data_IF_768013501356
#
_entry.id   IF_768013501356
#
_cell.length_a   1.000
_cell.length_b   1.000
_cell.length_c   1.000
_cell.angle_alpha   90.00
_cell.angle_beta   90.00
_cell.angle_gamma   90.00
#
_symmetry.space_group_name_H-M   'P 1'
#
loop_
_entity.id
_entity.type
_entity.pdbx_description
1 polymer ?
#
# COMPACT_ATOMS: atom_id res chain seq x y z
N UNK A 1 -9.03 30.51 2.09
CA UNK A 1 -9.98 29.82 1.23
C UNK A 1 -9.61 30.46 -0.69
N UNK A 2 -9.32 29.60 -1.54
CA UNK A 2 -8.97 30.13 -2.59
C UNK A 2 -10.60 30.39 -3.57
N UNK A 3 -10.43 31.10 -4.10
CA UNK A 3 -12.22 31.02 -5.17
C UNK A 3 -12.63 29.64 -5.57
N UNK A 4 -11.48 28.59 -5.95
CA UNK A 4 -12.04 27.35 -6.74
C UNK A 4 -12.45 26.32 -5.09
N UNK A 5 -11.61 26.54 -3.93
CA UNK A 5 -12.41 26.28 -3.10
C UNK A 5 -13.77 26.81 -2.62
N UNK A 6 -14.02 27.92 -2.56
CA UNK A 6 -15.48 28.63 -2.25
C UNK A 6 -16.64 28.21 -2.85
N UNK A 7 -15.96 27.90 -4.04
CA UNK A 7 -16.98 28.18 -5.47
C UNK A 7 -17.03 27.04 -6.41
N UNK A 8 -16.00 26.39 -6.14
CA UNK A 8 -16.27 24.95 -6.97
C UNK A 8 -16.41 23.63 -6.19
N UNK A 9 -16.53 23.93 -4.93
CA UNK A 9 -16.06 22.54 -4.62
C UNK A 9 -14.91 21.75 -4.52
N UNK A 10 -13.88 22.20 -4.93
CA UNK A 10 -12.36 21.45 -4.87
C UNK A 10 -12.25 21.75 -3.70
N UNK A 11 -11.37 21.02 -3.05
CA UNK A 11 -10.99 20.24 -1.74
C UNK A 11 -9.65 20.96 -2.12
N UNK A 12 -9.04 21.90 -1.52
CA UNK A 12 -7.47 22.43 -1.66
C UNK A 12 -6.74 21.50 -1.37
N UNK A 13 -6.03 20.64 -2.27
CA UNK A 13 -5.05 19.38 -2.04
C UNK A 13 -3.97 20.00 -0.86
N UNK A 14 -3.50 19.31 0.18
CA UNK A 14 -2.61 19.90 0.90
C UNK A 14 -1.63 19.65 1.01
N UNK A 15 -0.05 20.61 -0.21
CA UNK A 15 0.85 20.82 -0.46
C UNK A 15 1.60 19.81 -0.54
N UNK A 16 1.59 19.05 0.48
CA UNK A 16 2.51 17.53 1.01
C UNK A 16 2.09 16.83 0.56
N UNK A 17 0.49 16.45 -0.27
CA UNK A 17 -0.08 15.23 -0.18
C UNK A 17 0.62 14.56 -1.55
N UNK A 18 0.91 13.61 -1.70
CA UNK A 18 1.73 12.67 -2.77
C UNK A 18 0.98 12.09 -3.95
N UNK A 19 -0.36 12.26 -3.74
CA UNK A 19 -0.99 11.27 -4.64
C UNK A 19 -2.61 12.67 -4.67
N UNK A 20 -2.98 13.01 -6.30
CA UNK A 20 -3.79 13.35 -6.68
C UNK A 20 -5.36 13.24 -6.23
N UNK A 21 -6.68 13.36 -6.23
CA UNK A 21 -7.78 13.20 -5.46
C UNK A 21 -8.67 12.85 -7.02
N UNK A 22 -8.44 13.79 -8.33
CA UNK A 22 -8.87 12.99 -9.43
C UNK A 22 -7.55 11.84 -9.72
N UNK A 23 -6.87 11.45 -9.63
CA UNK A 23 -5.81 10.07 -9.80
C UNK A 23 -6.12 9.09 -9.00
N UNK A 24 -6.49 9.90 -7.52
CA UNK A 24 -7.32 8.77 -6.67
C UNK A 24 -8.67 7.63 -7.47
N UNK A 25 -9.56 9.13 -7.58
CA UNK A 25 -10.95 8.68 -7.92
C UNK A 25 -10.49 7.69 -9.42
N UNK A 26 -9.73 7.83 -10.26
CA UNK A 26 -9.47 7.21 -11.41
C UNK A 26 -9.14 5.91 -11.34
N UNK A 27 -8.78 5.93 -9.76
CA UNK A 27 -8.46 3.47 -9.96
C UNK A 27 -9.40 2.53 -10.04
N UNK A 28 -10.68 3.38 -9.99
CA UNK A 28 -11.93 2.72 -10.35
C UNK A 28 -12.19 2.50 -11.60
N UNK A 29 -11.71 3.40 -12.88
CA UNK A 29 -11.95 3.44 -13.71
C UNK A 29 -10.92 3.23 -15.34
N UNK A 30 -9.64 3.49 -14.48
CA UNK A 30 -8.81 2.74 -15.55
C UNK A 30 -8.50 1.66 -15.52
N UNK A 31 -7.24 1.18 -16.62
CA UNK A 31 -6.83 -0.15 -17.14
C UNK A 31 -5.21 0.01 -16.80
N UNK A 32 -5.21 -0.90 -15.56
CA UNK A 32 -3.56 -1.19 -14.95
C UNK A 32 -3.59 -2.59 -16.27
N UNK A 33 -2.04 -2.28 -16.50
CA UNK A 33 -1.41 -3.34 -17.09
C UNK A 33 -1.52 -4.69 -16.37
N UNK A 34 -1.92 -5.77 -16.91
CA UNK A 34 -2.05 -7.08 -16.03
C UNK A 34 -0.73 -7.78 -16.03
N UNK A 35 -0.52 -9.05 -15.27
CA UNK A 35 1.08 -9.35 -15.58
C UNK A 35 1.03 -10.47 -14.56
N UNK A 36 2.28 -10.71 -13.89
CA UNK A 36 2.37 -11.79 -12.85
C UNK A 36 1.37 -11.78 -11.47
N UNK A 37 0.57 -12.55 -11.17
CA UNK A 37 0.17 -12.67 -9.79
C UNK A 37 1.18 -12.51 -8.84
N UNK A 38 0.63 -11.12 -7.80
CA UNK A 38 1.16 -11.61 -6.32
C UNK A 38 -0.03 -11.52 -5.51
N UNK A 39 0.50 -11.70 -4.25
CA UNK A 39 -0.03 -11.20 -2.83
C UNK A 39 0.31 -10.61 -2.13
N UNK A 40 -0.13 -9.82 -1.31
CA UNK A 40 0.25 -8.94 -0.55
C UNK A 40 -0.60 -9.28 0.86
N UNK A 41 0.43 -9.22 1.65
CA UNK A 41 0.05 -9.70 3.40
C UNK A 41 0.07 -8.71 4.56
N UNK A 42 -1.01 -7.74 5.05
CA UNK A 42 -0.35 -7.00 6.26
C UNK A 42 -1.28 -7.55 7.46
N UNK A 43 -0.29 -8.13 8.25
CA UNK A 43 -0.79 -9.22 9.34
C UNK A 43 -1.20 -8.07 10.50
N UNK A 44 -2.40 -7.81 11.15
CA UNK A 44 -3.15 -7.39 11.97
C UNK A 44 -2.01 -7.59 13.41
N UNK A 45 -1.67 -6.29 14.07
CA UNK A 45 -0.71 -6.43 15.32
C UNK A 45 -2.01 -6.61 16.79
N UNK A 46 -1.69 -6.67 17.50
CA UNK A 46 -2.54 -6.52 18.97
C UNK A 46 -3.12 -5.42 19.01
N UNK A 47 -4.13 -5.44 19.00
CA UNK A 47 -5.44 -4.23 18.68
C UNK A 47 -6.69 -4.63 17.94
N UNK A 48 -7.03 -2.92 17.51
CA UNK A 48 -8.00 -3.42 16.42
C UNK A 48 -7.87 -3.45 15.30
N UNK A 49 -6.60 -2.98 14.66
CA UNK A 49 -6.34 -3.28 13.54
C UNK A 49 -6.67 -4.84 13.13
N UNK A 50 -6.83 -4.48 11.24
CA UNK A 50 -7.47 -5.64 10.54
C UNK A 50 -6.45 -6.12 9.46
N UNK A 51 -6.42 -8.03 9.84
CA UNK A 51 -5.50 -8.43 8.32
C UNK A 51 -6.33 -8.38 7.43
N UNK A 52 -5.12 -7.63 6.18
CA UNK A 52 -5.71 -7.36 5.12
C UNK A 52 -4.44 -7.87 3.73
N UNK A 53 -5.34 -8.96 3.09
CA UNK A 53 -4.59 -9.72 1.65
C UNK A 53 -5.35 -9.10 0.48
N UNK A 54 -4.44 -8.09 -0.21
CA UNK A 54 -4.46 -7.64 -1.54
C UNK A 54 -4.38 -8.92 -2.60
N UNK A 55 -4.49 -9.14 -3.16
CA UNK A 55 -4.37 -9.71 -4.19
C UNK A 55 -4.22 -8.81 -5.92
N UNK A 56 -3.08 -8.98 -6.30
CA UNK A 56 -2.29 -8.05 -7.60
C UNK A 56 -2.55 -8.85 -9.41
N UNK A 57 -2.75 -8.43 -9.94
CA UNK A 57 -2.07 -8.97 -11.53
C UNK A 57 -1.23 -8.12 -12.10
N UNK A 58 -0.34 -8.17 -12.36
CA UNK A 58 0.23 -6.74 -12.61
C UNK A 58 0.06 -5.37 -11.61
N UNK A 59 -0.40 -4.52 -12.59
CA UNK A 59 -0.67 -3.10 -11.49
C UNK A 59 -2.06 -3.09 -11.69
N UNK A 60 -3.09 -4.51 -11.52
CA UNK A 60 -4.78 -3.94 -11.07
C UNK A 60 -4.30 -5.13 -9.78
N UNK A 61 -5.09 -4.29 -9.08
CA UNK A 61 -5.76 -4.78 -7.65
C UNK A 61 -7.03 -6.03 -8.15
N UNK A 62 -6.80 -7.05 -7.62
CA UNK A 62 -7.45 -7.95 -8.58
C UNK A 62 -8.67 -8.04 -7.17
N UNK A 63 -8.50 -8.42 -5.82
CA UNK A 63 -9.29 -8.74 -4.48
C UNK A 63 -8.80 -8.21 -3.75
N UNK A 64 -9.02 -8.57 -2.55
CA UNK A 64 -8.92 -7.60 -1.37
C UNK A 64 -10.01 -8.03 -0.29
N UNK A 65 -8.87 -9.27 0.70
CA UNK A 65 -9.62 -9.72 1.49
C UNK A 65 -9.18 -8.95 2.92
N UNK A 66 -10.24 -8.72 3.91
CA UNK A 66 -10.57 -7.99 5.27
C UNK A 66 -10.60 -9.27 6.56
N UNK A 67 -9.43 -9.17 6.90
CA UNK A 67 -10.04 -10.67 7.79
C UNK A 67 -9.62 -9.42 9.47
N UNK A 68 -10.70 -9.88 10.47
CA UNK A 68 -11.04 -10.03 11.40
C UNK A 68 -9.61 -10.51 12.49
N UNK A 69 -9.44 -10.37 13.78
CA UNK A 69 -7.93 -11.09 13.97
C UNK A 69 -8.32 -12.48 14.15
N UNK A 70 -7.08 -13.69 13.48
CA UNK A 70 -6.65 -14.79 13.60
C UNK A 70 -5.69 -14.85 14.10
N UNK A 71 -5.77 -16.16 14.94
CA UNK A 71 -4.14 -16.41 15.49
C UNK A 71 -3.24 -17.09 14.27
N UNK A 72 -2.25 -16.94 14.81
CA UNK A 72 -1.14 -17.25 13.39
C UNK A 72 -1.27 -18.51 12.37
N UNK A 73 -1.61 -19.81 13.42
CA UNK A 73 -1.72 -20.93 12.48
C UNK A 73 -3.00 -20.73 11.89
N UNK A 74 -4.12 -20.28 12.27
CA UNK A 74 -5.35 -20.41 11.38
C UNK A 74 -5.29 -18.99 9.87
N UNK A 75 -4.53 -17.90 10.40
CA UNK A 75 -4.38 -17.17 9.67
C UNK A 75 -3.32 -17.84 8.54
N UNK A 76 -2.12 -18.44 8.47
CA UNK A 76 -1.55 -18.83 7.75
C UNK A 76 -2.39 -19.95 6.81
N UNK A 77 -2.98 -20.76 7.42
CA UNK A 77 -4.05 -21.81 6.57
C UNK A 77 -4.73 -21.02 5.64
N UNK A 78 -5.55 -19.97 5.76
CA UNK A 78 -6.66 -18.86 5.51
C UNK A 78 -5.56 -18.37 4.10
N UNK A 79 -4.68 -17.83 4.28
CA UNK A 79 -3.76 -17.13 3.38
C UNK A 79 -3.48 -18.16 2.42
N UNK A 80 -3.07 -19.50 2.74
CA UNK A 80 -2.90 -20.91 1.60
C UNK A 80 -3.49 -20.96 0.81
N UNK A 81 -4.63 -20.76 1.26
CA UNK A 81 -6.38 -21.34 0.41
C UNK A 81 -6.78 -20.24 -0.12
N UNK A 82 -6.23 -18.70 0.09
CA UNK A 82 -6.57 -17.59 -1.23
C UNK A 82 -5.38 -17.87 -2.03
N UNK A 83 -4.33 -18.27 -1.29
CA UNK A 83 -2.67 -17.71 -2.63
C UNK A 83 -3.01 -19.20 -3.73
N UNK A 84 -3.85 -20.58 -3.63
CA UNK A 84 -4.14 -21.22 -4.26
C UNK A 84 -5.34 -21.07 -4.83
N UNK A 85 -6.61 -20.62 -4.23
CA UNK A 85 -7.44 -20.16 -5.59
C UNK A 85 -7.00 -19.11 -6.28
N UNK A 86 -6.29 -18.02 -5.88
CA UNK A 86 -5.92 -16.65 -6.65
C UNK A 86 -4.81 -17.37 -7.29
N UNK A 87 -4.03 -18.87 -7.32
CA UNK A 87 -3.20 -19.27 -7.78
C UNK A 87 -1.99 -18.39 -8.32
N UNK A 88 -1.49 -17.85 -6.92
CA UNK A 88 -0.17 -17.08 -6.32
C UNK A 88 0.68 -18.38 -5.64
N UNK A 89 2.20 -18.37 -6.22
CA UNK A 89 2.91 -19.29 -5.75
C UNK A 89 3.71 -18.45 -4.73
N UNK A 90 4.07 -19.54 -3.76
CA UNK A 90 4.65 -19.19 -2.39
C UNK A 90 5.54 -17.94 -2.56
N UNK A 91 6.07 -17.82 -3.49
CA UNK A 91 7.64 -16.65 -3.88
C UNK A 91 7.48 -15.39 -4.49
N UNK A 92 5.71 -15.29 -4.57
CA UNK A 92 5.02 -14.41 -4.74
C UNK A 92 4.16 -13.41 -3.40
N UNK A 93 4.60 -13.76 -2.67
CA UNK A 93 3.47 -13.51 -1.29
C UNK A 93 4.49 -12.64 -0.59
N UNK A 94 4.15 -11.44 -0.79
CA UNK A 94 4.93 -10.70 0.09
C UNK A 94 3.98 -10.36 1.66
N UNK A 95 4.63 -10.48 2.80
CA UNK A 95 4.30 -10.20 4.13
C UNK A 95 5.29 -9.45 4.71
N UNK A 96 4.50 -7.91 5.72
CA UNK A 96 5.14 -7.01 6.03
C UNK A 96 5.75 -7.17 7.28
N UNK A 97 6.65 -7.45 7.76
CA UNK A 97 7.26 -7.91 8.57
C UNK A 97 7.81 -6.93 9.41
N UNK A 98 6.77 -5.65 9.39
CA UNK A 98 7.59 -4.94 10.33
C UNK A 98 6.89 -4.56 12.17
N UNK A 99 5.96 -5.79 12.13
CA UNK A 99 5.28 -6.31 13.58
C UNK A 99 5.58 -7.74 13.56
N UNK A 100 5.47 -7.70 15.18
CA UNK A 100 5.12 -9.20 15.25
C UNK A 100 4.39 -10.09 15.10
N UNK A 101 3.07 -9.84 14.10
CA UNK A 101 2.48 -10.68 14.18
C UNK A 101 3.17 -10.85 12.27
N UNK A 102 3.20 -10.03 11.68
CA UNK A 102 4.08 -10.44 10.29
C UNK A 102 5.02 -11.29 10.27
N UNK A 103 5.62 -10.86 11.15
CA UNK A 103 7.18 -11.87 11.62
C UNK A 103 6.65 -13.40 11.94
N UNK A 104 5.78 -14.06 12.88
CA UNK A 104 4.94 -14.66 12.85
C UNK A 104 4.46 -15.55 12.11
N UNK A 105 3.56 -15.12 11.11
CA UNK A 105 3.02 -15.52 9.94
C UNK A 105 3.97 -15.77 8.93
N UNK A 106 5.44 -15.36 8.51
CA UNK A 106 6.42 -15.33 7.82
C UNK A 106 7.29 -16.62 7.52
N UNK A 107 7.37 -17.17 9.27
CA UNK A 107 8.09 -17.86 10.08
C UNK A 107 7.34 -19.29 9.33
N UNK A 108 5.60 -19.65 9.49
CA UNK A 108 4.71 -20.28 9.14
C UNK A 108 5.01 -20.43 7.75
N UNK A 109 4.86 -19.23 6.78
CA UNK A 109 4.68 -19.30 4.86
C UNK A 109 6.44 -19.41 4.54
N UNK A 110 7.27 -20.47 5.09
CA UNK A 110 7.85 -20.73 4.24
C UNK A 110 8.25 -20.73 2.94
N UNK A 111 9.26 -19.63 2.04
CA UNK A 111 9.24 -19.72 0.65
C UNK A 111 8.40 -18.30 0.26
N UNK A 112 7.62 -17.64 1.31
CA UNK A 112 7.44 -16.10 1.14
C UNK A 112 8.47 -14.80 1.17
N UNK A 113 8.32 -13.87 0.67
CA UNK A 113 9.33 -12.35 0.34
C UNK A 113 8.79 -11.76 1.68
N UNK A 114 9.76 -11.89 3.01
CA UNK A 114 9.71 -10.83 4.08
C UNK A 114 9.87 -9.27 3.38
N UNK A 115 8.74 -8.11 3.53
CA UNK A 115 8.89 -6.80 3.49
C UNK A 115 9.77 -6.53 4.97
N UNK A 116 10.57 -5.50 4.50
CA UNK A 116 10.67 -5.03 5.91
C UNK A 116 11.34 -3.37 5.53
N UNK A 117 9.68 -2.77 6.30
CA UNK A 117 9.74 -1.05 5.38
C UNK A 117 11.16 -0.17 6.15
N UNK A 118 11.45 -0.37 7.34
CA UNK A 118 12.72 -0.02 7.48
C UNK A 118 14.25 0.23 6.58
N UNK A 119 14.40 -1.21 5.97
CA UNK A 119 14.99 -1.79 4.89
C UNK A 119 15.70 -0.80 3.89
N UNK A 120 16.85 -1.09 3.58
CA UNK A 120 17.33 -0.40 2.76
C UNK A 120 16.74 -0.66 1.42
N UNK A 121 16.94 0.84 0.58
CA UNK A 121 16.21 1.07 -0.59
C UNK A 121 16.68 0.32 -1.84
N UNK A 122 15.72 -0.54 -2.38
CA UNK A 122 16.09 -1.44 -3.28
C UNK A 122 16.99 -0.40 -4.91
N UNK A 123 17.93 -1.07 -5.46
CA UNK A 123 18.19 0.00 -6.51
C UNK A 123 18.37 -1.00 -7.71
N UNK A 124 18.21 -0.34 -8.85
CA UNK A 124 18.78 -1.65 -9.89
C UNK A 124 20.07 -1.30 -10.45
N UNK A 125 20.69 -2.02 -10.73
CA UNK A 125 21.88 -2.03 -11.42
C UNK A 125 21.99 -0.76 -12.37
N UNK A 126 22.74 0.66 -12.19
CA UNK A 126 22.56 1.61 -13.78
C UNK A 126 21.76 2.67 -13.09
N UNK A 127 20.72 2.57 -11.84
CA UNK A 127 20.41 4.03 -11.50
C UNK A 127 21.01 4.67 -10.70
N UNK A 128 20.82 5.81 -10.41
CA UNK A 128 20.96 7.00 -9.19
C UNK A 128 20.53 6.36 -8.27
N UNK A 129 21.05 6.10 -6.92
CA UNK A 129 20.29 5.73 -6.20
C UNK A 129 19.78 6.47 -5.98
N UNK A 130 17.96 6.75 -6.27
CA UNK A 130 17.30 7.85 -5.79
C UNK A 130 17.47 7.82 -3.71
N UNK A 131 17.01 8.95 -3.49
CA UNK A 131 18.01 8.96 -2.16
C UNK A 131 16.47 9.58 -1.25
N UNK A 132 16.37 8.59 -1.29
CA UNK A 132 15.13 7.79 -0.10
C UNK A 132 15.79 7.25 1.18
N UNK A 133 14.75 7.97 2.50
CA UNK A 133 15.26 7.73 4.03
C UNK A 133 14.98 6.00 4.06
N UNK A 134 14.03 5.43 3.11
CA UNK A 134 13.93 3.52 3.62
C UNK A 134 13.29 3.17 2.27
N UNK A 135 13.26 1.88 2.37
CA UNK A 135 12.19 0.97 1.19
C UNK A 135 10.77 1.52 1.73
N UNK A 136 10.34 1.36 2.91
CA UNK A 136 9.04 2.33 2.99
C UNK A 136 8.99 3.31 1.94
N UNK A 137 9.47 4.76 2.05
CA UNK A 137 9.18 5.90 1.32
C UNK A 137 9.82 5.59 0.12
N UNK A 138 10.25 4.53 -0.48
CA UNK A 138 10.83 4.51 -1.78
C UNK A 138 9.40 3.76 -2.46
N UNK A 139 8.45 2.27 -1.68
CA UNK A 139 7.30 2.27 -1.97
C UNK A 139 6.32 3.41 -1.93
N UNK A 140 6.34 4.18 -1.06
CA UNK A 140 5.58 5.46 -1.22
C UNK A 140 5.25 6.14 -2.56
N UNK A 141 6.65 6.61 -2.60
CA UNK A 141 6.76 7.52 -3.86
C UNK A 141 6.79 7.02 -5.06
N UNK A 142 6.94 5.27 -5.29
CA UNK A 142 6.66 5.20 -6.37
C UNK A 142 5.25 4.58 -6.64
N UNK A 143 4.36 4.24 -5.53
CA UNK A 143 2.95 3.94 -5.62
C UNK A 143 2.35 5.56 -6.14
N UNK A 144 2.90 6.42 -5.45
CA UNK A 144 2.33 8.06 -5.89
C UNK A 144 2.60 8.45 -7.36
N UNK A 145 3.79 7.77 -7.99
CA UNK A 145 4.16 8.09 -9.04
C UNK A 145 3.05 7.26 -9.95
N UNK A 146 2.63 5.89 -9.60
CA UNK A 146 2.20 4.94 -10.20
C UNK A 146 0.50 5.64 -10.01
N UNK A 147 -0.13 5.92 -9.50
CA UNK A 147 -1.23 6.35 -9.07
C UNK A 147 -1.67 7.66 -9.92
N UNK A 148 -0.97 8.92 -9.74
CA UNK A 148 -0.50 10.21 -10.46
C UNK A 148 -0.61 9.85 -12.17
N UNK A 149 0.02 8.82 -12.78
CA UNK A 149 0.35 7.97 -14.01
C UNK A 149 -0.86 7.75 -14.27
N UNK A 150 -1.62 7.16 -14.10
CA UNK A 150 -3.23 6.40 -13.95
C UNK A 150 -2.76 5.37 -14.25
N UNK A 151 -1.13 4.42 -13.97
CA UNK A 151 -1.02 3.05 -14.45
C UNK A 151 -1.50 2.10 -13.30
N UNK A 152 -2.03 2.47 -12.33
CA UNK A 152 -2.55 1.50 -11.62
C UNK A 152 -4.27 1.64 -11.89
N UNK A 153 -4.63 0.68 -11.51
CA UNK A 153 -6.52 0.11 -11.42
C UNK A 153 -6.65 -0.45 -10.04
N UNK A 154 -8.22 -0.53 -9.80
CA UNK A 154 -8.65 -1.42 -8.58
C UNK A 154 -10.15 -1.95 -9.19
N UNK A 155 -9.96 -2.97 -9.07
CA UNK A 155 -11.43 -4.00 -9.94
C UNK A 155 -12.88 -3.09 -9.00
N UNK A 156 -13.74 -2.97 -10.32
CA UNK A 156 -14.74 -1.78 -9.73
C UNK A 156 -16.02 -2.95 -8.42
N UNK A 157 -15.50 -3.73 -8.53
CA UNK A 157 -16.60 -4.80 -7.70
C UNK A 157 -16.06 -4.66 -5.81
N UNK A 158 -14.94 -4.21 -5.92
CA UNK A 158 -14.33 -4.02 -4.95
C UNK A 158 -14.83 -2.41 -4.12
N UNK A 159 -15.86 -1.93 -4.69
CA UNK A 159 -16.29 -0.36 -4.14
C UNK A 159 -16.76 -0.49 -3.03
N UNK A 160 -17.38 -1.33 -2.18
CA UNK A 160 -17.17 -1.46 -0.67
C UNK A 160 -16.17 -0.66 0.07
N UNK A 161 -15.02 -0.91 -0.48
CA UNK A 161 -13.49 -0.63 -0.06
C UNK A 161 -12.85 1.17 -0.22
N UNK A 162 -13.99 1.72 -1.29
CA UNK A 162 -13.66 2.77 -2.06
C UNK A 162 -13.06 3.82 -0.67
N UNK A 163 -14.05 4.18 -0.33
CA UNK A 163 -14.33 4.82 0.91
C UNK A 163 -12.74 5.11 1.55
N UNK A 164 -12.43 4.09 2.09
CA UNK A 164 -11.38 3.75 3.14
C UNK A 164 -10.02 3.76 2.07
N UNK A 165 -9.86 3.03 1.59
CA UNK A 165 -8.70 3.23 -0.09
C UNK A 165 -8.51 4.96 -0.20
N UNK A 166 -9.40 5.37 -0.86
CA UNK A 166 -9.53 6.84 -0.93
C UNK A 166 -8.97 7.45 0.53
N UNK A 167 -9.65 7.58 1.10
CA UNK A 167 -8.91 8.00 2.72
C UNK A 167 -7.30 8.05 3.23
N UNK A 168 -7.39 6.62 3.07
CA UNK A 168 -5.88 6.14 3.53
C UNK A 168 -4.99 6.59 2.35
N UNK A 169 -4.80 6.94 0.83
CA UNK A 169 -4.04 7.00 -0.28
C UNK A 169 -3.50 9.38 0.28
N UNK A 170 -5.82 9.57 0.61
CA UNK A 170 -5.35 10.96 0.83
C UNK A 170 -4.23 11.53 1.70
N UNK A 171 -4.35 10.49 2.96
CA UNK A 171 -3.74 10.98 3.93
C UNK A 171 -2.16 10.66 3.75
N UNK A 172 -1.62 9.99 3.00
CA UNK A 172 0.00 9.88 2.62
C UNK A 172 0.74 10.90 1.96
N UNK A 173 1.75 12.06 2.83
CA UNK A 173 2.18 12.93 2.63
C UNK A 173 3.57 12.67 2.69
N UNK A 174 4.38 13.57 1.86
CA UNK A 174 5.64 13.89 1.89
C UNK A 174 6.08 14.94 3.24
N UNK A 175 7.47 14.77 3.66
CA UNK A 175 7.61 15.43 4.62
C UNK A 175 8.55 16.63 4.28
N UNK A 176 8.13 17.76 4.34
CA UNK A 176 8.83 18.84 3.40
C UNK A 176 10.69 19.40 4.41
N UNK A 177 11.11 18.15 5.56
CA UNK A 177 12.48 18.08 5.77
C UNK A 177 13.37 17.64 5.51
N UNK A 178 13.78 18.47 4.73
CA UNK A 178 15.11 17.87 3.33
C UNK A 178 16.31 18.01 4.64
N UNK A 179 16.59 17.91 6.27
CA UNK A 179 17.58 18.13 6.46
C UNK A 179 18.79 17.25 6.32
N UNK A 180 18.89 16.08 5.37
CA UNK A 180 19.88 15.54 5.48
C UNK A 180 19.78 15.14 3.94
N UNK A 181 19.17 15.86 3.03
CA UNK A 181 18.61 15.67 1.07
C UNK A 181 18.05 14.71 1.26
N UNK A 182 17.35 13.92 1.92
CA UNK A 182 16.72 12.35 1.45
C UNK A 182 15.00 12.78 1.59
N UNK A 183 14.29 12.32 0.53
CA UNK A 183 13.03 11.65 0.59
C UNK A 183 12.55 11.28 1.55
N UNK A 184 11.26 11.88 2.08
CA UNK A 184 10.62 11.47 3.81
C UNK A 184 9.34 11.39 3.43
N UNK A 185 8.98 10.40 3.95
CA UNK A 185 6.70 10.95 4.13
C UNK A 185 6.65 11.09 5.55
N UNK A 186 5.28 11.47 5.86
CA UNK A 186 4.98 11.62 7.31
C UNK A 186 4.99 10.49 8.41
N UNK A 187 5.17 10.46 9.52
CA UNK A 187 5.22 9.24 10.33
C UNK A 187 4.10 8.56 10.33
N UNK A 188 3.99 7.05 10.56
CA UNK A 188 2.45 6.46 10.59
C UNK A 188 1.48 7.10 11.31
N UNK A 189 1.85 7.54 12.84
CA UNK A 189 1.30 8.08 13.50
C UNK A 189 0.47 9.55 13.02
N UNK A 190 1.17 10.41 12.19
CA UNK A 190 0.83 11.60 12.02
C UNK A 190 -0.47 11.19 10.86
N UNK A 191 -0.50 9.94 9.79
CA UNK A 191 -1.57 9.21 8.96
C UNK A 191 -2.46 8.50 9.97
N UNK A 192 -1.97 7.83 10.51
CA UNK A 192 -3.39 7.44 11.46
C UNK A 192 -4.34 9.04 12.05
N UNK A 193 -3.52 9.76 12.47
CA UNK A 193 -4.14 10.95 13.16
C UNK A 193 -5.36 11.92 12.28
N UNK A 194 -5.06 11.45 10.81
CA UNK A 194 -5.53 12.27 9.69
C UNK A 194 -6.69 11.74 9.51
N UNK A 195 -7.12 10.22 9.49
CA UNK A 195 -7.94 8.94 8.94
C UNK A 195 -9.25 8.66 10.36
N UNK A 196 -8.68 9.44 11.65
CA UNK A 196 -9.75 9.06 12.52
C UNK A 196 -9.50 7.65 13.39
#
# INVERSE_FOLDING_TARGET
ASFAALYMCEGSAHPLQMMHADAINDLWTNTGERGERCMVVDVAGEGQDRTVVSVWDGLHLENLYVEAKSRGPELVAIIDSMAKMEKVGRSRIVVDCDGIGGMGVADYLKGCVRFHGGGKVMTQEGDEAANFQNLRTQCYYLLAELVNSRAISINPDLSEHRVDISLELEAIRRKDDMAEGKLKIAPKEEIKEMIG
#
